data_IF_340824382854
#
_entry.id   IF_340824382854
#
_cell.length_a   1.000
_cell.length_b   1.000
_cell.length_c   1.000
_cell.angle_alpha   90.00
_cell.angle_beta   90.00
_cell.angle_gamma   90.00
#
_symmetry.space_group_name_H-M   'P 1'
#
loop_
_entity.id
_entity.type
_entity.pdbx_description
1 polymer ?
#
# COMPACT_ATOMS: atom_id res chain seq x y z
N UNK A 1 -29.49 -18.89 11.90
CA UNK A 1 -29.02 -20.58 12.27
C UNK A 1 -27.82 -19.85 12.94
N UNK A 2 -27.77 -21.68 13.88
CA UNK A 2 -26.43 -21.32 14.90
C UNK A 2 -25.43 -21.69 13.81
N UNK A 3 -24.34 -20.39 14.12
CA UNK A 3 -22.97 -20.41 13.70
C UNK A 3 -22.38 -21.93 13.74
N UNK A 4 -21.75 -22.63 12.74
CA UNK A 4 -20.38 -23.43 13.03
C UNK A 4 -19.51 -23.20 12.98
N UNK A 5 -19.21 -22.22 14.23
CA UNK A 5 -17.52 -22.09 14.44
C UNK A 5 -16.56 -23.23 14.20
N UNK A 6 -15.71 -22.83 12.79
CA UNK A 6 -14.41 -22.91 12.12
C UNK A 6 -13.42 -23.18 13.39
N UNK A 7 -13.31 -24.39 13.80
CA UNK A 7 -12.42 -24.64 15.45
C UNK A 7 -11.25 -23.47 14.63
N UNK A 8 -10.63 -23.08 16.21
CA UNK A 8 -9.78 -22.27 16.38
C UNK A 8 -8.26 -22.57 16.48
N UNK A 9 -7.98 -23.37 15.24
CA UNK A 9 -6.66 -24.51 15.21
C UNK A 9 -6.22 -23.69 14.28
N UNK A 10 -5.92 -22.75 13.86
CA UNK A 10 -5.05 -22.45 12.65
C UNK A 10 -3.77 -21.59 13.18
N UNK A 11 -2.90 -22.10 12.43
CA UNK A 11 -1.55 -21.37 12.84
C UNK A 11 -1.18 -20.80 11.24
N UNK A 12 -1.41 -20.77 10.36
CA UNK A 12 -1.02 -20.29 9.19
C UNK A 12 -2.12 -19.90 8.03
N UNK A 13 -1.59 -19.09 6.85
CA UNK A 13 -2.92 -18.62 6.45
C UNK A 13 -3.25 -19.34 5.62
N UNK A 14 -2.55 -20.46 5.01
CA UNK A 14 -2.57 -21.35 3.98
C UNK A 14 -3.73 -22.83 4.52
N UNK A 15 -3.69 -22.40 6.24
CA UNK A 15 -4.55 -23.57 6.69
C UNK A 15 -5.91 -22.67 6.89
N UNK A 16 -6.11 -21.46 6.79
CA UNK A 16 -7.32 -20.66 6.22
C UNK A 16 -8.06 -20.84 5.07
N UNK A 17 -7.03 -21.09 4.10
CA UNK A 17 -7.33 -21.13 2.78
C UNK A 17 -8.11 -22.17 2.41
N UNK A 18 -7.18 -23.66 3.00
CA UNK A 18 -7.77 -24.63 3.01
C UNK A 18 -9.00 -25.25 3.59
N UNK A 19 -9.30 -24.25 4.55
CA UNK A 19 -11.24 -24.14 4.94
C UNK A 19 -12.09 -23.24 4.44
N UNK A 20 -11.54 -22.51 4.16
CA UNK A 20 -12.32 -21.53 3.13
C UNK A 20 -12.79 -22.44 1.48
N UNK A 21 -11.91 -23.34 1.30
CA UNK A 21 -12.10 -23.99 -0.28
C UNK A 21 -13.02 -24.85 0.38
N UNK A 22 -13.15 -25.63 1.58
CA UNK A 22 -13.32 -26.82 2.44
C UNK A 22 -15.04 -26.20 2.45
N UNK A 23 -15.24 -25.08 2.80
CA UNK A 23 -16.40 -24.09 2.92
C UNK A 23 -17.05 -23.94 1.44
N UNK A 24 -16.60 -24.40 0.51
CA UNK A 24 -17.18 -24.31 -0.65
C UNK A 24 -16.96 -23.19 -1.41
N UNK A 25 -16.03 -22.08 -0.99
CA UNK A 25 -15.28 -21.04 -1.68
C UNK A 25 -14.41 -21.62 -2.84
N UNK A 26 -15.06 -21.73 -4.06
CA UNK A 26 -14.42 -21.46 -5.02
C UNK A 26 -13.81 -21.07 -5.67
N UNK A 27 -14.48 -19.71 -6.20
CA UNK A 27 -13.95 -18.89 -6.98
C UNK A 27 -14.66 -16.98 -6.52
N UNK A 28 -13.91 -15.95 -6.45
CA UNK A 28 -14.06 -14.91 -6.08
C UNK A 28 -13.54 -13.39 -6.84
N UNK A 29 -14.05 -12.28 -6.89
CA UNK A 29 -13.12 -11.56 -7.34
C UNK A 29 -12.77 -10.55 -6.18
N UNK A 30 -11.85 -9.82 -5.81
CA UNK A 30 -11.40 -8.94 -4.75
C UNK A 30 -11.92 -7.56 -5.29
N UNK A 31 -12.37 -6.32 -4.45
CA UNK A 31 -12.29 -5.20 -4.67
C UNK A 31 -12.15 -4.63 -3.02
N UNK A 32 -10.73 -3.69 -2.99
CA UNK A 32 -10.07 -3.12 -2.31
C UNK A 32 -10.87 -1.56 -1.73
N UNK A 33 -11.21 -1.31 -0.88
CA UNK A 33 -11.57 0.21 -0.81
C UNK A 33 -11.04 0.36 0.45
N UNK A 34 -10.39 1.64 0.78
CA UNK A 34 -9.57 2.75 1.66
C UNK A 34 -9.99 3.92 2.47
N UNK A 35 -10.41 4.03 3.30
CA UNK A 35 -10.73 4.77 4.29
C UNK A 35 -9.84 6.22 4.26
N UNK A 36 -9.96 7.46 3.70
CA UNK A 36 -9.14 8.15 4.04
C UNK A 36 -9.26 9.49 4.53
N UNK A 37 -10.42 9.70 5.18
CA UNK A 37 -10.84 9.99 6.31
C UNK A 37 -10.05 10.99 7.41
N UNK A 38 -9.54 12.08 7.77
CA UNK A 38 -9.29 12.83 8.78
C UNK A 38 -9.38 12.26 9.96
N UNK A 39 -9.80 11.27 10.84
CA UNK A 39 -10.13 10.71 11.63
C UNK A 39 -8.88 9.44 12.18
N UNK A 40 -8.14 9.30 10.63
CA UNK A 40 -6.80 8.05 11.07
C UNK A 40 -5.52 9.18 11.87
N UNK A 41 -5.32 10.51 11.75
CA UNK A 41 -4.76 11.31 11.91
C UNK A 41 -4.57 11.03 13.79
N UNK A 42 -5.69 10.44 14.25
CA UNK A 42 -5.61 10.60 15.85
C UNK A 42 -5.99 9.49 16.26
N UNK A 43 -6.99 8.68 15.74
CA UNK A 43 -7.34 7.36 16.14
C UNK A 43 -5.92 5.92 15.75
N UNK A 44 -5.25 6.53 15.69
CA UNK A 44 -3.85 5.38 16.24
C UNK A 44 -2.99 6.15 17.36
N UNK A 45 -3.87 6.71 18.53
CA UNK A 45 -3.18 7.57 19.77
C UNK A 45 -2.66 6.23 20.13
N UNK A 46 -3.30 5.04 20.43
CA UNK A 46 -2.73 4.05 21.71
C UNK A 46 -2.89 2.85 20.83
N UNK A 47 -3.04 2.25 19.63
CA UNK A 47 -2.45 1.41 19.27
C UNK A 47 -1.39 1.56 18.15
N UNK A 48 -1.24 2.84 17.59
CA UNK A 48 -0.04 2.67 16.71
C UNK A 48 0.51 4.38 17.37
N UNK A 49 1.20 4.37 18.55
CA UNK A 49 1.75 4.68 19.02
C UNK A 49 1.98 6.87 18.61
N UNK A 50 0.73 7.08 18.61
CA UNK A 50 0.26 8.27 18.22
C UNK A 50 0.88 9.03 17.04
N UNK A 51 0.97 8.11 15.93
CA UNK A 51 1.41 8.25 14.43
C UNK A 51 -0.35 8.33 13.52
N UNK A 52 -0.44 8.78 12.73
CA UNK A 52 -1.57 8.18 11.48
C UNK A 52 -1.27 7.10 11.34
N UNK A 53 -2.63 6.71 11.34
CA UNK A 53 -3.36 4.84 10.85
C UNK A 53 -2.51 4.98 9.50
N UNK A 54 -2.41 5.90 8.21
CA UNK A 54 -1.41 5.89 7.14
C UNK A 54 -0.41 6.72 7.17
N UNK A 55 0.50 6.52 8.17
CA UNK A 55 1.88 6.67 8.31
C UNK A 55 2.80 5.62 7.66
N UNK A 56 3.30 6.52 6.56
CA UNK A 56 4.60 5.29 5.69
C UNK A 56 5.80 5.31 6.30
N UNK A 57 6.26 4.14 6.80
CA UNK A 57 7.45 3.61 6.89
C UNK A 57 8.10 2.74 6.98
N UNK A 58 9.07 2.37 7.56
CA UNK A 58 9.81 1.02 7.13
C UNK A 58 8.60 -0.01 8.04
N UNK A 59 7.99 0.43 9.30
CA UNK A 59 7.16 -0.56 9.66
C UNK A 59 5.90 -0.40 9.27
N UNK A 60 4.78 -1.62 8.35
CA UNK A 60 3.89 -1.20 7.88
C UNK A 60 2.93 -0.84 8.73
N UNK A 61 2.17 0.10 7.96
CA UNK A 61 0.82 0.78 8.88
C UNK A 61 -0.23 -0.41 9.66
N UNK A 62 -0.93 0.21 10.01
CA UNK A 62 -2.20 -0.83 10.39
C UNK A 62 -3.16 -1.36 8.86
N UNK A 63 -2.95 -0.38 8.33
CA UNK A 63 -3.94 -0.33 7.00
C UNK A 63 -2.78 -1.16 5.54
N UNK A 64 -1.44 -1.16 5.57
CA UNK A 64 -0.73 -2.08 4.95
C UNK A 64 -0.75 -3.56 5.43
N UNK A 65 -0.80 -3.99 6.89
CA UNK A 65 -0.85 -4.75 7.43
C UNK A 65 -2.28 -5.94 7.10
N UNK A 66 -3.55 -4.82 7.51
CA UNK A 66 -4.67 -5.69 7.25
C UNK A 66 -5.46 -5.91 5.51
N UNK A 67 -4.42 -4.98 4.45
CA UNK A 67 -4.65 -5.26 3.08
C UNK A 67 -3.91 -6.28 2.91
N UNK A 68 -2.50 -6.23 3.70
CA UNK A 68 -1.64 -7.06 3.14
C UNK A 68 -2.28 -8.88 3.52
N UNK A 69 -2.45 -8.31 4.87
CA UNK A 69 -3.16 -9.95 5.27
C UNK A 69 -4.42 -10.55 4.33
N UNK A 70 -5.28 -10.15 4.48
CA UNK A 70 -6.57 -10.30 3.76
C UNK A 70 -6.33 -10.65 2.58
N UNK A 71 -5.68 -9.44 1.71
CA UNK A 71 -5.39 -9.81 0.10
C UNK A 71 -4.57 -10.93 0.05
N UNK A 72 -3.52 -11.58 0.57
CA UNK A 72 -2.32 -12.82 0.41
C UNK A 72 -3.88 -13.68 0.83
N UNK A 73 -4.30 -13.89 1.81
CA UNK A 73 -5.57 -15.16 1.93
C UNK A 73 -6.38 -15.05 0.85
N UNK A 74 -6.90 -14.15 0.23
CA UNK A 74 -8.08 -13.59 -0.75
C UNK A 74 -7.37 -14.12 -2.06
N UNK A 75 -5.90 -13.91 -2.35
CA UNK A 75 -5.54 -14.42 -3.81
C UNK A 75 -5.31 -15.01 -4.17
N UNK A 76 -5.51 -16.35 -3.72
CA UNK A 76 -5.88 -17.60 -4.06
C UNK A 76 -7.03 -17.99 -4.36
N UNK A 77 -8.17 -17.07 -4.42
CA UNK A 77 -9.53 -17.04 -4.95
C UNK A 77 -9.84 -16.19 -5.96
N UNK A 78 -8.97 -15.37 -6.22
CA UNK A 78 -9.26 -14.66 -7.02
C UNK A 78 -8.74 -14.53 -8.77
N UNK A 79 -10.29 -14.75 -9.21
CA UNK A 79 -10.36 -15.57 -10.66
C UNK A 79 -9.34 -14.72 -11.83
N UNK A 80 -9.02 -13.31 -11.90
CA UNK A 80 -8.23 -12.72 -12.94
C UNK A 80 -7.15 -11.89 -12.52
N UNK A 81 -6.82 -12.06 -10.82
CA UNK A 81 -5.32 -11.34 -10.53
C UNK A 81 -5.59 -9.82 -10.56
N UNK A 82 -7.20 -8.82 -10.75
CA UNK A 82 -7.67 -7.87 -10.67
C UNK A 82 -8.44 -7.08 -9.72
N UNK A 83 -7.75 -6.49 -9.34
CA UNK A 83 -7.78 -6.10 -7.73
C UNK A 83 -8.55 -4.20 -8.05
N UNK A 84 -9.75 -4.22 -8.44
CA UNK A 84 -10.41 -2.46 -8.66
C UNK A 84 -10.19 -2.13 -6.84
N UNK A 85 -9.04 -1.03 -6.86
CA UNK A 85 -9.18 -0.21 -5.33
C UNK A 85 -9.32 1.03 -5.89
N UNK A 86 -10.00 1.65 -3.98
CA UNK A 86 -10.54 3.33 -4.08
C UNK A 86 -10.33 3.50 -2.69
N UNK A 87 -10.02 4.91 -2.85
CA UNK A 87 -9.83 5.62 -1.70
C UNK A 87 -11.22 6.41 -1.46
N UNK A 88 -12.00 7.03 -0.49
CA UNK A 88 -12.73 7.44 -0.14
C UNK A 88 -12.48 8.60 1.07
N UNK A 89 -13.47 9.38 1.75
CA UNK A 89 -13.40 10.29 2.87
C UNK A 89 -12.30 11.44 3.04
N UNK A 90 -11.57 11.29 1.50
CA UNK A 90 -10.38 12.43 1.15
C UNK A 90 -11.30 14.09 0.83
N UNK A 91 -10.32 15.07 1.08
CA UNK A 91 -11.07 15.96 0.55
C UNK A 91 -11.88 16.35 -0.76
N UNK A 92 -11.49 15.54 -1.40
CA UNK A 92 -12.20 15.32 -3.59
C UNK A 92 -13.38 14.77 -3.33
N UNK A 93 -13.72 13.64 -2.47
CA UNK A 93 -14.61 12.91 -2.69
C UNK A 93 -15.60 13.11 -1.27
N UNK A 94 -15.33 13.61 -0.12
CA UNK A 94 -15.99 13.65 0.87
C UNK A 94 -16.95 12.29 1.05
N UNK A 95 -18.20 12.83 1.53
CA UNK A 95 -18.86 11.26 1.88
C UNK A 95 -19.60 11.09 0.63
N UNK A 96 -19.56 11.69 -0.21
CA UNK A 96 -20.29 11.43 -1.50
C UNK A 96 -19.61 10.42 -3.25
N UNK A 97 -18.62 10.68 -2.90
CA UNK A 97 -17.87 9.93 -4.10
C UNK A 97 -16.49 8.80 -3.58
N UNK A 98 -15.90 7.96 -4.43
CA UNK A 98 -14.76 7.30 -4.31
C UNK A 98 -13.51 7.87 -5.28
N UNK A 99 -12.23 7.78 -4.74
CA UNK A 99 -11.15 7.89 -5.94
C UNK A 99 -10.92 6.37 -6.25
N UNK A 100 -10.13 6.30 -7.58
CA UNK A 100 -9.60 4.83 -8.31
C UNK A 100 -8.19 5.46 -7.90
N UNK A 101 -7.58 3.87 -7.12
CA UNK A 101 -5.82 4.21 -7.05
C UNK A 101 -5.55 4.50 -8.58
N UNK A 102 -5.76 3.58 -9.30
CA UNK A 102 -5.22 4.24 -11.09
C UNK A 102 -6.18 5.05 -11.69
N UNK A 103 -5.66 5.55 -13.19
CA UNK A 103 -6.04 6.85 -13.94
C UNK A 103 -7.58 5.97 -14.52
N UNK A 104 -8.54 6.49 -14.61
CA UNK A 104 -9.44 5.83 -15.75
C UNK A 104 -9.93 4.53 -15.03
N UNK A 105 -10.42 4.48 -13.45
CA UNK A 105 -10.77 2.88 -13.18
C UNK A 105 -10.39 2.02 -13.27
N UNK A 106 -8.87 1.65 -13.47
CA UNK A 106 -8.14 1.01 -13.97
C UNK A 106 -8.37 -0.02 -13.02
N UNK A 107 -7.95 -1.46 -12.87
CA UNK A 107 -7.80 -2.47 -11.84
C UNK A 107 -6.22 -2.14 -11.58
N UNK A 108 -5.96 -2.88 -9.94
CA UNK A 108 -4.66 -2.98 -9.66
C UNK A 108 -4.08 -4.74 -10.46
N UNK A 109 -3.14 -5.19 -10.71
CA UNK A 109 -2.44 -6.02 -11.10
C UNK A 109 -1.94 -6.96 -10.21
N UNK A 110 -2.63 -7.65 -8.98
CA UNK A 110 -2.61 -8.19 -7.60
C UNK A 110 -1.81 -7.04 -6.79
N UNK A 111 -2.20 -8.01 -5.51
CA UNK A 111 -1.93 -7.15 -4.26
C UNK A 111 -0.74 -6.41 -4.22
N UNK A 112 0.52 -7.20 -4.86
CA UNK A 112 1.50 -6.07 -4.97
C UNK A 112 1.78 -4.86 -4.99
N UNK A 113 0.54 -4.46 -6.58
CA UNK A 113 0.63 -2.95 -7.21
C UNK A 113 -0.33 -2.42 -6.04
N UNK A 114 -1.46 -2.92 -5.84
CA UNK A 114 -2.27 -2.65 -4.41
C UNK A 114 -1.63 -1.12 -3.19
N UNK A 115 -0.56 -2.25 -2.73
CA UNK A 115 0.05 -2.28 -1.56
C UNK A 115 1.17 -0.81 -1.91
N UNK A 116 1.98 -1.41 -3.36
CA UNK A 116 2.72 -0.22 -3.77
C UNK A 116 2.07 1.40 -4.27
N UNK A 117 0.67 0.87 -4.95
CA UNK A 117 0.15 2.62 -5.32
C UNK A 117 -0.99 2.91 -3.51
N UNK A 118 -1.39 2.46 -3.12
CA UNK A 118 -1.32 2.99 -1.79
C UNK A 118 -0.56 3.70 -1.29
N UNK A 119 0.79 2.87 -1.02
CA UNK A 119 2.12 3.96 -0.30
C UNK A 119 2.68 5.07 -0.77
N UNK A 120 2.35 5.07 -2.81
CA UNK A 120 2.41 6.41 -3.26
C UNK A 120 1.16 7.11 -3.04
N UNK A 121 0.07 6.79 -2.80
CA UNK A 121 -1.10 8.08 -3.20
C UNK A 121 -0.79 8.63 -1.45
N UNK A 122 -0.70 7.84 -0.18
CA UNK A 122 -0.73 7.73 1.13
C UNK A 122 -0.34 9.83 1.16
N UNK A 123 0.88 10.22 0.74
CA UNK A 123 1.47 11.39 0.72
C UNK A 123 0.75 12.57 0.63
N UNK A 124 0.25 12.38 -0.61
CA UNK A 124 -0.67 13.32 -1.49
C UNK A 124 -2.47 13.23 -1.49
N UNK A 125 -2.95 12.42 -0.72
CA UNK A 125 -3.79 12.33 -0.31
C UNK A 125 -4.50 13.53 0.93
N UNK A 126 -5.38 14.40 0.45
CA UNK A 126 -5.40 14.97 1.69
C UNK A 126 -7.16 14.75 2.56
N UNK A 127 -6.92 14.24 3.20
CA UNK A 127 -7.85 13.46 4.59
C UNK A 127 -8.63 14.71 5.04
N UNK A 128 -10.17 13.92 4.64
CA UNK A 128 -11.24 14.98 5.07
C UNK A 128 -12.37 14.27 5.45
N UNK A 129 -13.34 14.75 5.32
CA UNK A 129 -14.56 13.59 6.02
C UNK A 129 -15.60 14.72 5.21
N UNK A 130 -17.10 14.18 5.44
CA UNK A 130 -17.48 13.03 6.59
C UNK A 130 -17.49 12.31 6.45
N UNK A 131 -17.16 11.04 7.12
CA UNK A 131 -17.04 9.52 6.62
C UNK A 131 -18.68 8.93 6.63
N UNK A 132 -18.89 7.88 5.57
CA UNK A 132 -19.64 7.26 5.01
C UNK A 132 -18.78 6.49 4.14
N UNK A 133 -19.64 4.88 4.49
CA UNK A 133 -18.95 4.00 3.59
C UNK A 133 -19.59 3.74 1.92
N UNK A 134 -21.20 4.08 2.19
CA UNK A 134 -22.37 3.79 1.47
C UNK A 134 -21.28 4.40 -0.18
N UNK A 135 -20.35 5.65 -0.34
CA UNK A 135 -19.73 5.63 -1.88
C UNK A 135 -18.93 4.27 -2.29
N UNK A 136 -18.38 3.41 -0.97
CA UNK A 136 -17.72 2.63 -1.77
C UNK A 136 -18.56 1.31 -1.74
N UNK A 137 -19.17 0.80 -1.36
CA UNK A 137 -20.25 -0.17 -0.96
C UNK A 137 -20.75 -0.14 -2.41
N UNK A 138 -21.60 1.08 -2.88
CA UNK A 138 -22.08 1.40 -4.01
C UNK A 138 -21.46 1.00 -5.40
N UNK A 139 -20.20 1.97 -4.81
CA UNK A 139 -19.50 1.42 -6.30
C UNK A 139 -18.53 -0.24 -6.36
N UNK A 140 -18.68 -0.94 -5.22
CA UNK A 140 -18.40 -2.50 -5.00
C UNK A 140 -19.67 -3.06 -5.87
N UNK A 141 -20.91 -2.45 -5.88
CA UNK A 141 -21.90 -3.29 -6.04
C UNK A 141 -21.95 -2.74 -7.62
N UNK A 142 -21.52 -1.94 -8.20
CA UNK A 142 -21.77 -1.48 -9.44
C UNK A 142 -20.58 -2.40 -10.34
N UNK A 143 -19.75 -2.43 -9.44
CA UNK A 143 -18.58 -3.29 -10.46
C UNK A 143 -19.20 -4.83 -10.64
N UNK A 144 -19.88 -5.30 -9.53
CA UNK A 144 -20.73 -7.14 -9.50
C UNK A 144 -21.58 -6.81 -10.46
N UNK A 145 -22.27 -5.70 -10.70
CA UNK A 145 -23.26 -5.69 -12.16
C UNK A 145 -22.48 -5.36 -12.79
N UNK A 146 -21.64 -4.70 -13.42
CA UNK A 146 -20.99 -4.80 -14.60
C UNK A 146 -19.89 -5.87 -14.94
N UNK A 147 -19.67 -6.83 -13.97
CA UNK A 147 -19.36 -8.48 -14.00
C UNK A 147 -20.39 -9.40 -14.52
N UNK A 148 -21.23 -8.79 -14.89
CA UNK A 148 -22.55 -9.84 -15.14
C UNK A 148 -23.16 -10.98 -13.74
N UNK A 149 -23.00 -10.11 -12.50
CA UNK A 149 -23.30 -10.23 -11.25
C UNK A 149 -21.91 -12.07 -10.70
N UNK A 150 -20.95 -11.65 -11.01
CA UNK A 150 -19.64 -12.74 -10.77
C UNK A 150 -19.66 -12.38 -9.21
N UNK A 151 -19.00 -13.23 -8.25
CA UNK A 151 -18.97 -13.34 -6.87
C UNK A 151 -17.50 -12.21 -6.67
N UNK A 152 -18.41 -10.79 -5.76
CA UNK A 152 -16.69 -10.25 -5.27
C UNK A 152 -16.96 -10.13 -4.18
N UNK A 153 -15.71 -9.69 -3.36
CA UNK A 153 -15.84 -9.87 -1.87
C UNK A 153 -15.02 -8.39 -1.82
N UNK A 154 -15.99 -7.24 -0.93
CA UNK A 154 -15.27 -5.76 -0.96
C UNK A 154 -14.35 -5.99 0.65
N UNK A 155 -13.31 -5.80 -0.05
CA UNK A 155 -12.19 -5.49 1.51
C UNK A 155 -12.10 -4.10 1.91
N UNK A 156 -12.83 -3.66 2.85
CA UNK A 156 -12.99 -2.29 3.14
C UNK A 156 -12.29 -2.03 4.55
N UNK A 157 -11.42 -1.34 4.50
CA UNK A 157 -10.50 -0.78 5.38
C UNK A 157 -10.77 0.48 5.90
N UNK A 158 -10.78 0.53 7.48
CA UNK A 158 -11.26 1.79 8.32
C UNK A 158 -11.27 2.49 9.64
N UNK A 159 -11.36 3.04 9.75
CA UNK A 159 -10.88 3.07 11.21
C UNK A 159 -12.31 3.35 12.09
N UNK A 160 -12.83 3.38 11.92
CA UNK A 160 -14.58 3.04 12.21
C UNK A 160 -15.74 4.08 12.43
N UNK A 161 -14.49 5.51 12.33
CA UNK A 161 -15.22 7.04 12.75
C UNK A 161 -16.42 7.38 11.48
N UNK A 162 -17.87 6.70 11.59
CA UNK A 162 -18.71 7.05 10.91
C UNK A 162 -19.39 8.56 11.02
N UNK A 163 -19.78 9.46 10.59
CA UNK A 163 -19.95 10.77 11.16
C UNK A 163 -20.98 11.11 11.10
N UNK A 164 -21.58 11.35 12.68
CA UNK A 164 -22.20 11.73 13.68
C UNK A 164 -22.11 13.25 14.53
N UNK A 165 -23.52 13.63 14.39
CA UNK A 165 -23.71 14.84 15.16
C UNK A 165 -23.76 14.95 16.60
N UNK A 166 -22.96 15.71 17.46
CA UNK A 166 -22.77 15.72 18.72
C UNK A 166 -24.06 15.75 19.54
N UNK A 167 -25.05 16.40 18.62
CA UNK A 167 -26.57 16.42 19.01
C UNK A 167 -27.62 15.63 18.65
N UNK A 168 -27.18 14.51 18.13
CA UNK A 168 -27.94 13.43 17.63
C UNK A 168 -28.16 12.33 18.95
N UNK A 169 -29.32 12.24 19.81
CA UNK A 169 -29.50 11.04 19.93
C UNK A 169 -28.71 9.90 19.82
N UNK A 170 -28.58 8.87 20.77
CA UNK A 170 -28.19 7.71 20.36
C UNK A 170 -28.66 6.74 19.75
N UNK A 171 -29.65 6.57 20.15
CA UNK A 171 -31.06 5.77 18.95
C UNK A 171 -31.06 6.75 17.68
N UNK A 172 -31.37 7.72 17.05
CA UNK A 172 -30.51 8.05 15.91
C UNK A 172 -29.84 7.70 15.23
N UNK A 173 -29.98 7.47 13.87
CA UNK A 173 -29.18 7.46 12.79
C UNK A 173 -28.19 9.14 12.29
N UNK A 174 -27.33 9.35 12.23
CA UNK A 174 -27.03 10.37 11.36
C UNK A 174 -27.37 10.06 9.81
N UNK A 175 -26.92 11.12 8.61
CA UNK A 175 -27.62 11.11 7.28
C UNK A 175 -26.43 9.97 6.76
N UNK A 176 -25.17 9.88 7.67
CA UNK A 176 -24.32 9.07 6.98
C UNK A 176 -24.41 7.52 7.50
N UNK A 177 -24.39 7.39 8.27
CA UNK A 177 -25.28 6.00 9.21
C UNK A 177 -26.42 5.47 8.87
N UNK A 178 -27.07 6.06 8.43
CA UNK A 178 -28.39 5.76 7.48
C UNK A 178 -28.22 5.44 6.22
N UNK A 179 -27.26 6.12 5.22
CA UNK A 179 -27.12 6.00 4.00
C UNK A 179 -25.79 4.68 3.73
N UNK A 180 -25.22 4.62 5.03
CA UNK A 180 -24.47 3.54 4.98
C UNK A 180 -24.94 2.00 5.15
N UNK A 181 -26.00 2.10 6.07
CA UNK A 181 -27.42 0.82 6.61
C UNK A 181 -27.89 0.68 4.86
N UNK A 182 -28.22 1.90 4.24
CA UNK A 182 -29.35 1.69 3.14
C UNK A 182 -28.44 0.92 2.09
N UNK A 183 -27.31 1.26 1.79
CA UNK A 183 -26.11 0.57 0.87
C UNK A 183 -25.74 -0.82 1.08
N UNK A 184 -25.74 -1.13 2.45
CA UNK A 184 -25.44 -2.56 2.60
C UNK A 184 -27.11 -3.10 2.26
N UNK A 185 -28.05 -2.87 2.85
CA UNK A 185 -29.18 -3.73 2.47
C UNK A 185 -29.24 -3.82 0.68
N UNK A 186 -29.08 -2.27 -0.16
CA UNK A 186 -29.17 -2.41 -1.25
C UNK A 186 -27.90 -3.92 -2.08
N UNK A 187 -26.75 -3.33 -1.64
CA UNK A 187 -25.84 -4.92 -1.53
C UNK A 187 -26.27 -6.35 -1.08
N UNK A 188 -27.02 -6.58 -0.54
CA UNK A 188 -27.37 -7.56 -0.25
C UNK A 188 -28.42 -8.19 -1.32
N UNK A 189 -28.78 -7.58 -2.20
CA UNK A 189 -29.50 -8.08 -3.13
C UNK A 189 -28.16 -8.51 -4.31
N UNK A 190 -27.21 -8.70 -4.05
CA UNK A 190 -25.50 -8.63 -5.62
C UNK A 190 -25.36 -9.91 -4.82
N UNK A 191 -24.51 -10.30 -5.41
CA UNK A 191 -23.55 -11.78 -4.89
C UNK A 191 -22.66 -10.84 -4.60
N UNK A 192 -22.65 -9.92 -3.41
CA UNK A 192 -21.70 -9.42 -2.87
C UNK A 192 -21.48 -9.50 -1.41
N UNK A 193 -19.93 -10.19 -0.83
CA UNK A 193 -19.53 -10.06 0.50
C UNK A 193 -18.66 -8.79 0.58
N UNK A 194 -19.42 -8.44 1.73
CA UNK A 194 -18.47 -7.29 2.60
C UNK A 194 -17.49 -7.45 3.50
N UNK A 195 -16.06 -7.07 4.27
CA UNK A 195 -15.27 -7.66 4.96
C UNK A 195 -15.11 -6.58 5.47
N UNK A 196 -15.39 -5.66 6.30
CA UNK A 196 -14.70 -4.73 7.14
C UNK A 196 -13.90 -4.83 8.20
N UNK A 197 -12.97 -4.35 7.54
CA UNK A 197 -11.39 -4.01 8.82
C UNK A 197 -11.50 -3.29 9.50
N UNK A 198 -11.69 -3.47 10.91
CA UNK A 198 -11.69 -2.27 11.94
C UNK A 198 -9.62 -2.03 12.29
N UNK A 199 -9.34 -0.44 11.96
CA UNK A 199 -7.98 -0.63 12.21
C UNK A 199 -7.91 0.70 13.17
N UNK A 200 -6.88 0.93 14.06
CA UNK A 200 -6.68 2.03 15.17
C UNK A 200 -8.03 1.73 16.58
N UNK A 201 -7.60 2.72 17.11
CA UNK A 201 -8.16 2.80 18.79
C UNK A 201 -10.01 2.46 18.92
N UNK A 202 -10.48 2.77 17.36
CA UNK A 202 -12.17 2.48 17.90
C UNK A 202 -12.81 4.03 17.71
N UNK A 203 -14.10 3.93 18.62
CA UNK A 203 -15.00 2.91 19.13
C UNK A 203 -15.11 1.87 17.77
N UNK A 204 -16.12 0.77 18.38
CA UNK A 204 -16.69 -0.23 17.30
C UNK A 204 -17.33 -0.59 17.65
N UNK A 205 -18.10 0.18 18.27
CA UNK A 205 -19.91 -0.33 18.62
C UNK A 205 -20.97 -0.65 17.52
N UNK A 206 -20.96 0.38 16.67
CA UNK A 206 -21.61 0.82 15.33
C UNK A 206 -20.97 -0.02 14.50
N UNK A 207 -20.01 -0.66 14.31
CA UNK A 207 -19.63 -1.30 13.17
C UNK A 207 -20.24 -3.23 13.73
N UNK A 208 -20.53 -3.34 14.79
CA UNK A 208 -21.07 -4.42 15.40
C UNK A 208 -22.58 -4.34 15.14
N UNK A 209 -23.14 -3.09 15.62
CA UNK A 209 -25.14 -3.27 14.76
C UNK A 209 -24.91 -3.09 13.50
N UNK A 210 -23.62 -2.90 12.43
CA UNK A 210 -23.69 -2.91 11.41
C UNK A 210 -23.71 -4.40 10.96
N UNK A 211 -22.79 -5.29 11.63
CA UNK A 211 -22.67 -7.04 11.95
C UNK A 211 -24.20 -7.49 12.01
N UNK A 212 -25.01 -7.44 13.11
CA UNK A 212 -25.65 -8.31 13.77
C UNK A 212 -27.14 -7.77 13.82
N UNK A 213 -27.10 -6.61 13.22
CA UNK A 213 -28.99 -5.79 13.76
C UNK A 213 -29.19 -4.87 12.81
N UNK A 214 -29.17 -5.81 10.71
CA UNK A 214 -29.93 -5.16 10.48
C UNK A 214 -31.07 -6.41 9.27
N UNK A 215 -32.03 -6.37 9.86
CA UNK A 215 -33.11 -7.08 9.21
C UNK A 215 -33.63 -6.88 8.04
N UNK A 216 -33.25 -5.81 7.26
CA UNK A 216 -33.91 -5.75 6.12
C UNK A 216 -33.19 -6.28 4.61
N UNK A 217 -32.12 -7.35 5.25
CA UNK A 217 -31.08 -7.22 4.26
C UNK A 217 -31.74 -8.90 3.84
N UNK A 218 -31.36 -9.33 2.55
CA UNK A 218 -31.80 -10.67 1.95
C UNK A 218 -31.11 -11.77 2.91
N UNK A 219 -29.53 -11.70 2.58
CA UNK A 219 -28.87 -12.20 3.52
C UNK A 219 -27.54 -11.81 4.10
N UNK A 220 -26.90 -12.12 5.54
CA UNK A 220 -25.92 -11.70 6.16
C UNK A 220 -25.19 -11.20 5.29
N UNK A 221 -24.38 -9.73 4.59
CA UNK A 221 -23.81 -9.69 3.76
C UNK A 221 -21.99 -8.99 4.45
N UNK A 222 -22.41 -8.33 5.34
CA UNK A 222 -21.36 -7.71 6.16
C UNK A 222 -20.58 -8.00 7.33
N UNK A 223 -19.60 -8.60 7.23
CA UNK A 223 -18.60 -9.03 7.96
C UNK A 223 -17.88 -8.10 9.14
N UNK A 224 -17.31 -7.81 10.06
CA UNK A 224 -16.79 -6.83 10.93
C UNK A 224 -15.62 -7.56 11.64
N UNK A 225 -14.22 -7.37 11.07
CA UNK A 225 -13.44 -7.26 12.22
C UNK A 225 -12.06 -6.19 13.12
N UNK A 226 -11.77 -6.65 13.99
CA UNK A 226 -11.40 -5.40 14.74
C UNK A 226 -9.71 -5.89 14.66
N UNK A 227 -8.66 -5.23 13.67
CA UNK A 227 -7.87 -6.08 13.54
C UNK A 227 -7.27 -5.34 14.94
N UNK A 228 -7.30 -4.27 15.50
CA UNK A 228 -6.31 -3.78 16.34
C UNK A 228 -6.64 -4.58 17.48
N UNK A 229 -7.65 -5.11 17.98
CA UNK A 229 -8.05 -6.20 18.94
C UNK A 229 -7.62 -7.53 18.54
N UNK A 230 -7.26 -8.05 17.43
CA UNK A 230 -6.37 -9.47 17.13
C UNK A 230 -5.28 -8.97 17.91
N UNK A 231 -4.33 -8.35 16.96
CA UNK A 231 -3.14 -7.81 16.94
C UNK A 231 -2.83 -8.11 18.85
N UNK A 232 -3.59 -7.46 19.61
CA UNK A 232 -3.59 -6.95 21.11
C UNK A 232 -3.61 -8.41 21.44
N UNK A 233 -4.30 -9.29 21.13
CA UNK A 233 -5.01 -10.63 21.72
C UNK A 233 -3.72 -11.95 21.36
N UNK A 234 -2.67 -11.71 20.72
CA UNK A 234 -1.45 -12.28 20.12
C UNK A 234 -0.04 -11.55 20.69
N UNK A 235 -0.08 -11.13 21.74
CA UNK A 235 1.80 -10.47 22.22
C UNK A 235 2.63 -11.79 21.87
N UNK A 236 3.90 -11.00 21.18
CA UNK A 236 4.72 -11.85 21.25
C UNK A 236 5.58 -11.20 19.90
N UNK A 237 7.01 -11.10 19.69
CA UNK A 237 7.91 -11.19 18.77
C UNK A 237 8.30 -12.63 17.53
N UNK A 238 8.67 -12.10 16.85
CA UNK A 238 9.33 -13.24 15.65
C UNK A 238 7.91 -13.90 14.54
N UNK A 239 8.50 -14.50 13.85
CA UNK A 239 7.77 -14.84 12.73
C UNK A 239 6.76 -16.15 12.77
N UNK A 240 6.77 -16.84 14.05
CA UNK A 240 5.58 -17.35 14.29
C UNK A 240 4.69 -16.71 14.99
N UNK A 241 4.92 -16.02 15.38
CA UNK A 241 4.23 -14.89 16.64
C UNK A 241 3.34 -14.02 15.22
N UNK A 242 3.77 -13.45 14.43
CA UNK A 242 3.50 -12.66 13.36
C UNK A 242 2.59 -13.78 12.36
N UNK A 243 3.04 -15.27 12.12
CA UNK A 243 2.07 -16.06 11.10
C UNK A 243 0.65 -16.47 12.13
N UNK A 244 1.04 -17.01 13.42
CA UNK A 244 -0.07 -16.75 14.16
C UNK A 244 -1.34 -15.40 13.73
N UNK A 245 -1.09 -14.65 14.40
CA UNK A 245 -2.10 -12.87 14.21
C UNK A 245 -2.27 -13.28 12.66
N UNK A 246 -1.31 -13.19 11.80
CA UNK A 246 -1.84 -13.39 10.19
C UNK A 246 -3.22 -14.37 10.11
N UNK A 247 -2.73 -15.41 10.19
CA UNK A 247 -3.81 -16.73 10.71
C UNK A 247 -5.24 -16.64 11.03
N UNK A 248 -4.99 -15.68 12.52
CA UNK A 248 -5.98 -15.41 13.26
C UNK A 248 -7.15 -14.28 13.16
N UNK A 249 -6.32 -12.95 12.50
CA UNK A 249 -6.92 -12.28 11.74
C UNK A 249 -7.70 -12.89 10.10
N UNK A 250 -6.95 -13.77 9.47
CA UNK A 250 -7.72 -13.95 8.11
C UNK A 250 -8.80 -15.02 8.29
N UNK A 251 -8.61 -15.83 9.68
CA UNK A 251 -10.01 -16.66 10.07
C UNK A 251 -10.80 -15.57 10.33
N UNK A 252 -10.88 -14.91 11.05
CA UNK A 252 -11.95 -14.19 11.52
C UNK A 252 -12.65 -13.35 10.59
N UNK A 253 -11.95 -12.55 9.73
CA UNK A 253 -12.17 -11.75 8.51
C UNK A 253 -13.02 -12.56 7.21
N UNK A 254 -12.60 -13.76 7.57
CA UNK A 254 -13.31 -14.84 5.84
C UNK A 254 -14.01 -15.71 6.59
N UNK A 255 -14.15 -16.13 8.32
CA UNK A 255 -15.15 -17.15 9.18
C UNK A 255 -16.66 -17.31 7.89
N UNK A 256 -17.29 -15.92 7.89
CA UNK A 256 -18.57 -16.16 7.38
C UNK A 256 -18.47 -16.18 5.35
N UNK A 257 -17.47 -15.75 5.27
CA UNK A 257 -17.39 -15.36 4.04
C UNK A 257 -18.21 -16.89 3.29
N UNK A 258 -17.62 -18.19 3.12
CA UNK A 258 -17.95 -19.66 2.90
C UNK A 258 -19.81 -19.34 3.27
N UNK A 259 -20.48 -19.54 4.53
CA UNK A 259 -21.85 -19.25 4.59
C UNK A 259 -22.72 -18.04 3.46
N UNK A 260 -21.94 -16.87 3.52
CA UNK A 260 -22.08 -16.15 2.81
C UNK A 260 -22.41 -16.05 1.19
N UNK A 261 -21.32 -16.81 0.69
CA UNK A 261 -21.38 -17.70 -0.86
C UNK A 261 -21.95 -18.22 -1.06
N UNK A 262 -22.96 -19.49 -0.25
CA UNK A 262 -23.33 -20.12 -0.15
C UNK A 262 -24.66 -20.07 -0.20
N UNK A 263 -25.21 -18.87 0.42
CA UNK A 263 -26.69 -17.68 0.96
C UNK A 263 -26.88 -17.54 -0.60
N UNK A 264 -25.66 -16.44 -1.38
CA UNK A 264 -25.79 -15.88 -2.89
C UNK A 264 -26.38 -17.39 -3.75
N UNK A 265 -25.53 -18.76 -3.63
CA UNK A 265 -25.71 -19.61 -4.87
C UNK A 265 -27.54 -19.67 -4.20
N UNK A 266 -28.13 -20.22 -3.18
CA UNK A 266 -29.57 -20.34 -2.75
C UNK A 266 -30.64 -19.61 -2.58
N UNK A 267 -30.27 -18.46 -2.60
CA UNK A 267 -30.84 -17.00 -3.54
C UNK A 267 -31.00 -16.98 -5.10
N UNK A 268 -29.75 -17.65 -5.73
CA UNK A 268 -29.40 -17.72 -7.22
C UNK A 268 -28.90 -15.94 -8.02
N UNK A 269 -28.12 -15.46 -6.82
CA UNK A 269 -28.05 -14.11 -7.41
C UNK A 269 -26.63 -14.14 -8.34
N UNK A 270 -26.13 -15.00 -8.43
CA UNK A 270 -24.73 -15.57 -9.41
C UNK A 270 -24.96 -15.61 -10.55
N UNK A 271 -24.74 -15.08 -11.75
CA UNK A 271 -24.58 -14.82 -13.41
C UNK A 271 -25.36 -14.00 -13.58
N UNK A 272 -25.87 -13.79 -14.90
CA UNK A 272 -26.17 -12.91 -16.25
C UNK A 272 -27.54 -13.40 -16.09
N UNK A 273 -28.01 -14.53 -15.77
CA UNK A 273 -29.25 -15.01 -15.86
C UNK A 273 -30.38 -14.20 -14.61
N UNK A 274 -29.90 -13.48 -14.08
CA UNK A 274 -30.70 -12.91 -13.13
C UNK A 274 -31.43 -11.63 -13.12
N UNK A 275 -32.45 -12.34 -14.05
CA UNK A 275 -33.71 -10.99 -14.65
C UNK A 275 -34.47 -10.82 -13.43
N UNK A 276 -34.24 -10.44 -12.08
CA UNK A 276 -34.97 -10.42 -11.13
C UNK A 276 -35.87 -8.71 -10.79
N UNK A 277 -36.89 -8.90 -11.15
CA UNK A 277 -37.56 -7.50 -10.95
C UNK A 277 -37.04 -6.41 -9.77
N UNK A 278 -36.38 -7.17 -9.12
CA UNK A 278 -35.73 -6.74 -7.73
C UNK A 278 -34.68 -5.82 -8.00
N UNK A 279 -33.83 -6.12 -9.49
CA UNK A 279 -32.52 -5.59 -9.67
C UNK A 279 -33.09 -4.52 -10.71
N UNK A 280 -34.28 -4.27 -10.89
CA UNK A 280 -35.34 -3.13 -11.91
C UNK A 280 -35.90 -2.01 -10.67
N UNK A 281 -35.93 -2.19 -9.16
CA UNK A 281 -36.03 -1.47 -7.97
C UNK A 281 -34.53 -0.82 -7.66
N UNK A 282 -33.56 -1.67 -7.18
CA UNK A 282 -32.00 -0.88 -7.84
C UNK A 282 -32.04 -0.33 -8.72
N UNK A 283 -32.19 -0.72 -9.64
CA UNK A 283 -31.87 0.60 -11.02
C UNK A 283 -32.88 1.58 -10.32
N UNK A 284 -34.08 1.48 -10.49
CA UNK A 284 -35.00 2.62 -9.42
C UNK A 284 -34.56 3.38 -8.64
N UNK A 285 -33.65 3.14 -7.81
CA UNK A 285 -32.42 3.91 -6.39
C UNK A 285 -31.87 4.46 -7.40
N UNK A 286 -31.40 3.99 -8.51
CA UNK A 286 -29.95 4.21 -9.38
C UNK A 286 -29.79 5.74 -9.63
N UNK A 287 -30.63 6.38 -9.29
CA UNK A 287 -30.43 8.13 -9.95
C UNK A 287 -30.26 8.90 -8.60
N UNK A 288 -29.98 8.38 -7.08
CA UNK A 288 -29.38 8.94 -6.20
C UNK A 288 -28.15 9.02 -6.30
N UNK A 289 -27.44 9.90 -6.65
CA UNK A 289 -26.40 10.85 -6.34
C UNK A 289 -24.93 10.22 -5.64
N UNK A 290 -24.71 8.76 -6.71
CA UNK A 290 -22.89 8.40 -6.78
C UNK A 290 -22.34 9.18 -7.74
N UNK A 291 -21.41 9.79 -7.48
CA UNK A 291 -20.37 10.74 -8.81
C UNK A 291 -19.95 9.29 -9.31
N UNK A 292 -19.52 9.50 -10.64
CA UNK A 292 -18.39 8.82 -11.14
C UNK A 292 -17.67 8.72 -10.45
N UNK A 293 -16.51 7.68 -10.40
CA UNK A 293 -15.21 7.31 -9.58
C UNK A 293 -14.49 8.62 -10.44
N UNK A 294 -13.50 8.85 -9.31
CA UNK A 294 -12.87 10.19 -9.60
C UNK A 294 -11.51 9.51 -10.06
N UNK A 295 -10.37 10.53 -10.75
CA UNK A 295 -9.09 10.37 -10.92
C UNK A 295 -8.52 10.23 -9.47
N UNK A 296 -7.71 9.73 -8.89
CA UNK A 296 -6.19 9.74 -7.96
C UNK A 296 -5.55 11.04 -8.19
N UNK A 297 -5.72 11.55 -6.84
CA UNK A 297 -4.45 12.54 -6.59
C UNK A 297 -3.54 12.28 -7.00
N UNK A 298 -2.90 12.82 -8.07
CA UNK A 298 -1.24 12.76 -9.04
C UNK A 298 -0.66 12.98 -8.08
N UNK A 299 0.52 12.03 -7.77
CA UNK A 299 1.80 12.40 -7.26
C UNK A 299 2.75 13.54 -7.89
N UNK A 300 3.46 14.01 -7.72
CA UNK A 300 4.40 15.22 -8.57
C UNK A 300 5.17 14.12 -9.26
N UNK A 301 5.26 14.71 -10.51
CA UNK A 301 5.14 13.59 -11.51
C UNK A 301 7.17 13.40 -11.24
N UNK A 302 7.16 12.02 -10.68
CA UNK A 302 8.84 11.91 -11.15
C UNK A 302 8.90 11.59 -12.69
N UNK A 303 9.77 12.74 -13.10
CA UNK A 303 9.86 12.56 -14.91
C UNK A 303 10.35 11.20 -14.77
N UNK A 304 9.39 10.80 -15.55
CA UNK A 304 10.01 9.09 -16.40
C UNK A 304 10.58 9.63 -18.09
N UNK A 305 11.87 10.30 -18.34
CA UNK A 305 12.24 10.72 -19.71
C UNK A 305 11.63 9.79 -20.36
N UNK A 306 10.37 9.19 -21.23
CA UNK A 306 10.79 9.52 -22.66
C UNK A 306 11.65 9.85 -23.54
N UNK A 307 12.58 9.35 -24.28
CA UNK A 307 13.12 9.97 -25.29
C UNK A 307 12.30 10.24 -26.63
N UNK A 308 12.27 11.22 -26.80
CA UNK A 308 11.92 12.32 -28.18
C UNK A 308 12.53 13.94 -28.20
N UNK A 309 13.09 13.58 -29.03
CA UNK A 309 13.93 14.28 -29.65
C UNK A 309 12.85 15.67 -30.32
N UNK A 310 13.41 16.85 -30.43
CA UNK A 310 12.75 18.42 -30.37
C UNK A 310 13.92 19.34 -30.23
N UNK A 311 14.71 20.39 -31.01
CA UNK A 311 15.64 21.05 -30.51
C UNK A 311 15.03 22.26 -29.95
N UNK A 312 15.36 23.48 -29.47
CA UNK A 312 14.80 24.63 -28.86
C UNK A 312 14.42 25.67 -29.92
N UNK A 313 13.28 26.69 -29.65
CA UNK A 313 13.78 27.85 -30.23
C UNK A 313 13.80 28.59 -28.90
N UNK A 314 14.82 29.93 -29.23
CA UNK A 314 14.79 30.89 -28.36
C UNK A 314 13.74 31.76 -28.03
N UNK A 315 13.35 32.03 -26.51
CA UNK A 315 13.66 33.64 -26.16
C UNK A 315 11.74 34.21 -25.67
N UNK A 316 11.93 34.35 -24.47
CA UNK A 316 11.46 36.07 -24.29
C UNK A 316 11.23 35.16 -22.72
N UNK A 317 11.36 36.77 -22.40
CA UNK A 317 11.22 37.32 -20.80
C UNK A 317 10.46 37.02 -19.86
N UNK A 318 10.46 36.18 -18.52
CA UNK A 318 9.51 36.64 -17.84
C UNK A 318 9.50 37.84 -16.95
N UNK A 319 8.44 39.14 -17.16
CA UNK A 319 8.34 39.95 -16.11
C UNK A 319 8.14 39.81 -14.75
N UNK A 320 9.20 40.52 -14.00
CA UNK A 320 9.38 40.35 -12.25
C UNK A 320 7.69 40.83 -11.67
N UNK A 321 7.35 40.51 -10.77
CA UNK A 321 5.97 41.64 -10.52
C UNK A 321 6.26 41.28 -8.42
N UNK A 322 6.90 42.51 -8.26
CA UNK A 322 7.15 42.65 -6.90
C UNK A 322 5.88 43.22 -6.38
N UNK A 323 5.86 43.21 -5.04
CA UNK A 323 5.04 44.21 -3.85
C UNK A 323 5.81 43.60 -2.29
N UNK A 324 5.53 44.48 -1.44
CA UNK A 324 6.36 45.29 -0.64
C UNK A 324 6.65 45.49 0.52
N UNK A 325 8.22 45.58 1.32
CA UNK A 325 8.60 45.68 2.47
C UNK A 325 7.69 46.78 3.28
N UNK A 326 6.99 46.49 4.53
CA UNK A 326 6.76 47.46 5.86
C UNK A 326 7.50 47.36 7.06
N UNK A 327 7.68 48.21 7.46
CA UNK A 327 8.98 48.23 8.86
C UNK A 327 8.54 47.67 10.26
N UNK A 328 9.15 47.72 11.12
CA UNK A 328 8.86 47.16 12.49
C UNK A 328 8.56 48.46 13.05
N UNK A 329 8.61 48.02 14.19
CA UNK A 329 9.82 49.40 15.66
C UNK A 329 10.37 48.57 16.65
N UNK A 330 11.64 48.60 16.58
CA UNK A 330 12.59 48.43 17.74
C UNK A 330 12.45 48.19 19.09
N UNK A 331 13.35 48.10 19.70
CA UNK A 331 13.47 48.54 20.94
C UNK A 331 13.95 47.30 22.19
N UNK A 332 15.87 46.99 22.33
CA UNK A 332 16.11 46.64 23.85
C UNK A 332 17.14 45.68 23.86
N UNK A 333 17.70 45.06 23.86
CA UNK A 333 19.27 45.03 24.46
C UNK A 333 19.42 44.65 25.28
N UNK A 334 20.25 43.61 25.77
CA UNK A 334 21.64 43.31 26.68
C UNK A 334 22.15 42.37 26.33
N UNK A 335 24.03 42.50 26.39
CA UNK A 335 25.16 41.99 26.28
C UNK A 335 25.34 40.92 27.29
N UNK A 336 26.45 39.92 26.58
CA UNK A 336 27.20 39.60 27.79
C UNK A 336 27.41 38.07 28.17
N UNK A 337 28.50 37.15 27.49
CA UNK A 337 29.75 37.66 27.80
C UNK A 337 30.73 36.01 27.33
N UNK A 338 31.65 36.31 26.82
CA UNK A 338 32.24 35.14 25.97
C UNK A 338 33.69 34.89 27.15
N UNK A 339 34.61 34.31 26.41
CA UNK A 339 35.95 33.37 26.87
C UNK A 339 36.03 32.60 27.51
N UNK A 340 36.94 30.91 27.55
CA UNK A 340 38.08 31.50 26.70
C UNK A 340 38.65 29.83 26.26
N UNK A 341 39.16 29.16 25.31
CA UNK A 341 40.58 29.02 24.85
C UNK A 341 41.38 28.39 25.39
N UNK A 342 42.68 28.10 24.25
CA UNK A 342 43.23 27.43 24.51
C UNK A 342 43.80 25.64 24.35
N UNK A 343 44.14 25.15 22.64
CA UNK A 343 45.48 25.00 22.55
C UNK A 343 45.89 23.58 23.15
N UNK A 344 47.14 22.46 22.38
CA UNK A 344 47.24 22.72 21.12
C UNK A 344 48.43 21.51 21.10
N UNK A 345 49.37 21.23 19.86
CA UNK A 345 50.10 20.46 19.41
C UNK A 345 50.27 18.51 19.25
N UNK A 346 50.98 19.12 17.73
CA UNK A 346 51.87 17.90 17.05
C UNK A 346 52.00 16.44 17.43
N UNK A 347 52.41 15.78 16.28
CA UNK A 347 53.19 15.49 15.23
C UNK A 347 53.26 14.14 14.68
N UNK A 348 53.54 14.51 13.48
CA UNK A 348 54.57 13.19 12.75
C UNK A 348 54.18 11.77 12.96
N UNK A 349 54.87 10.94 11.79
CA UNK A 349 55.06 10.83 10.31
C UNK A 349 55.53 9.12 9.89
N UNK A 350 55.58 9.08 9.14
CA UNK A 350 56.05 8.02 8.24
C UNK A 350 54.91 7.08 7.46
N UNK A 351 54.86 7.32 5.94
CA UNK A 351 56.22 6.70 4.75
C UNK A 351 56.77 5.06 4.59
N UNK A 352 56.48 4.46 3.79
CA UNK A 352 56.83 3.21 3.51
C UNK A 352 56.33 2.89 2.10
N UNK A 353 57.21 3.65 1.02
CA UNK A 353 57.22 3.50 -0.73
C UNK A 353 57.56 1.83 -0.64
N UNK A 354 56.75 1.07 -1.78
CA UNK A 354 57.69 0.74 -3.16
C UNK A 354 56.25 0.00 -4.19
N UNK A 355 56.53 -0.13 -5.11
CA UNK A 355 56.99 0.06 -6.61
C UNK A 355 57.39 -0.83 -6.63
N UNK A 356 56.50 -2.02 -8.04
CA UNK A 356 57.07 -2.05 -9.42
C UNK A 356 56.44 -3.77 -9.92
N UNK A 357 56.17 -3.23 -10.93
CA UNK A 357 55.70 -3.61 -12.29
C UNK A 357 57.07 -5.04 -12.57
N UNK A 358 56.94 -5.56 -13.95
CA UNK A 358 56.11 -5.57 -14.93
C UNK A 358 56.11 -7.11 -15.83
N UNK A 359 55.11 -6.99 -16.34
CA UNK A 359 55.03 -7.86 -17.88
C UNK A 359 55.33 -9.19 -18.55
N UNK A 360 54.74 -9.45 -19.56
CA UNK A 360 54.84 -10.12 -20.69
C UNK A 360 53.71 -11.30 -20.69
N UNK A 361 53.42 -11.12 -21.89
CA UNK A 361 53.45 -11.34 -23.50
C UNK A 361 53.74 -12.28 -24.32
N UNK A 362 52.42 -12.80 -25.16
CA UNK A 362 52.30 -13.29 -26.23
C UNK A 362 50.91 -13.93 -26.92
N UNK A 363 50.50 -13.69 -27.91
CA UNK A 363 49.68 -14.57 -28.65
C UNK A 363 50.47 -15.43 -30.14
N UNK A 364 49.60 -15.77 -30.58
CA UNK A 364 48.03 -16.29 -31.02
C UNK A 364 48.47 -17.78 -31.83
N UNK A 365 46.93 -18.53 -31.78
CA UNK A 365 46.25 -18.96 -33.43
C UNK A 365 45.07 -19.91 -33.17
N UNK A 366 44.47 -19.76 -34.22
CA UNK A 366 42.81 -20.26 -34.48
C UNK A 366 43.10 -21.33 -34.46
N UNK A 367 41.70 -21.70 -34.00
CA UNK A 367 41.15 -23.37 -34.23
C UNK A 367 39.85 -23.85 -33.72
N UNK A 368 39.05 -23.65 -34.72
CA UNK A 368 37.22 -23.65 -34.38
C UNK A 368 37.27 -25.44 -34.52
N UNK A 369 36.32 -24.98 -33.00
CA UNK A 369 35.90 -26.57 -32.56
C UNK A 369 35.03 -26.27 -31.43
N UNK A 370 33.38 -26.92 -31.55
CA UNK A 370 32.21 -26.24 -31.38
C UNK A 370 32.05 -25.94 -29.83
N UNK A 371 31.56 -24.89 -29.44
CA UNK A 371 31.34 -24.46 -28.25
C UNK A 371 29.44 -25.16 -28.09
N UNK A 372 29.48 -26.32 -27.21
CA UNK A 372 28.61 -26.89 -26.60
C UNK A 372 28.10 -25.57 -25.29
N UNK A 373 26.29 -25.95 -25.15
CA UNK A 373 26.10 -24.36 -24.69
C UNK A 373 26.29 -24.42 -23.83
N UNK A 374 27.58 -23.01 -23.32
CA UNK A 374 27.65 -22.70 -22.30
C UNK A 374 26.82 -22.78 -20.62
N UNK A 375 27.24 -23.37 -19.56
CA UNK A 375 26.78 -23.60 -18.34
C UNK A 375 25.63 -22.19 -18.25
N UNK A 376 24.68 -22.05 -18.57
CA UNK A 376 24.35 -20.51 -17.57
C UNK A 376 23.91 -20.72 -16.49
N UNK A 377 25.58 -20.24 -15.68
CA UNK A 377 25.35 -19.64 -14.38
C UNK A 377 24.14 -18.96 -13.91
N UNK A 378 23.63 -19.18 -12.94
CA UNK A 378 22.29 -18.74 -12.07
C UNK A 378 22.01 -17.01 -12.70
N UNK A 379 21.25 -16.94 -13.22
CA UNK A 379 21.26 -15.32 -13.50
C UNK A 379 21.26 -14.55 -12.20
N UNK A 380 21.72 -13.34 -12.00
CA UNK A 380 21.47 -12.20 -10.53
C UNK A 380 19.95 -11.66 -10.98
N UNK A 381 19.55 -11.41 -9.92
CA UNK A 381 18.37 -10.64 -10.05
C UNK A 381 18.97 -9.12 -10.44
N UNK A 382 17.95 -8.51 -11.73
CA UNK A 382 18.77 -7.03 -11.68
C UNK A 382 18.91 -6.48 -10.85
N UNK A 383 17.98 -6.10 -9.57
CA UNK A 383 18.66 -5.55 -8.11
C UNK A 383 19.64 -5.42 -7.06
N UNK A 384 20.32 -7.06 -7.51
CA UNK A 384 21.72 -7.38 -7.43
C UNK A 384 22.76 -6.74 -8.00
N UNK A 385 22.32 -5.80 -9.34
CA UNK A 385 23.61 -5.48 -10.10
C UNK A 385 23.58 -4.30 -9.73
N UNK A 386 25.14 -3.93 -9.86
CA UNK A 386 25.15 -2.21 -9.92
C UNK A 386 25.01 -1.57 -11.27
N UNK A 387 24.69 -0.23 -10.95
CA UNK A 387 24.08 0.33 -12.04
C UNK A 387 25.49 0.88 -13.06
N UNK A 388 26.23 0.78 -12.28
CA UNK A 388 27.59 1.88 -13.19
C UNK A 388 28.06 0.76 -13.30
N UNK A 389 28.81 -0.92 -13.08
CA UNK A 389 29.45 -1.78 -13.07
C UNK A 389 29.06 -2.90 -13.79
N UNK A 390 27.69 -2.61 -13.41
CA UNK A 390 26.69 -3.75 -14.41
C UNK A 390 27.08 -5.52 -13.45
N UNK A 391 27.59 -5.43 -12.26
CA UNK A 391 28.17 -6.46 -11.64
C UNK A 391 27.40 -6.53 -10.69
N UNK A 392 27.38 -8.10 -9.71
CA UNK A 392 26.60 -8.10 -8.89
C UNK A 392 27.54 -7.05 -7.64
N UNK A 393 26.55 -6.25 -6.42
CA UNK A 393 27.16 -5.50 -5.78
C UNK A 393 28.02 -6.62 -4.45
N UNK A 394 29.05 -6.08 -4.06
CA UNK A 394 29.26 -6.46 -3.41
C UNK A 394 29.55 -5.81 -1.83
N UNK A 395 29.47 -4.64 -1.66
CA UNK A 395 29.20 -3.68 -0.61
C UNK A 395 27.59 -2.61 -1.65
N UNK A 396 26.19 -2.93 -1.36
CA UNK A 396 25.71 -2.36 -1.83
C UNK A 396 25.21 -0.93 -0.68
N UNK A 397 25.06 0.34 -1.86
CA UNK A 397 25.15 1.52 -0.93
C UNK A 397 23.74 2.28 -1.75
N UNK A 398 23.08 2.97 -0.75
CA UNK A 398 21.67 4.02 -1.30
C UNK A 398 22.57 5.20 -1.62
N UNK A 399 22.59 5.80 -2.81
CA UNK A 399 23.43 7.01 -2.87
C UNK A 399 21.61 8.50 -2.62
N UNK A 400 22.42 9.97 -2.71
CA UNK A 400 21.39 10.81 -2.47
C UNK A 400 20.09 10.79 -3.62
N UNK A 401 20.45 10.07 -4.83
CA UNK A 401 19.50 9.45 -5.47
C UNK A 401 18.57 8.80 -5.21
N UNK A 402 18.60 7.89 -4.37
CA UNK A 402 17.51 6.81 -3.88
C UNK A 402 18.19 5.45 -4.68
N UNK A 403 18.99 5.67 -5.54
CA UNK A 403 19.55 4.13 -6.36
C UNK A 403 20.57 3.51 -5.01
N UNK A 404 21.00 1.88 -5.11
CA UNK A 404 21.92 1.20 -5.07
C UNK A 404 22.99 0.86 -5.74
N UNK A 405 23.98 0.86 -5.58
CA UNK A 405 25.55 0.60 -6.36
C UNK A 405 26.40 -0.14 -5.28
N UNK A 406 27.38 -0.79 -5.77
CA UNK A 406 28.45 -0.89 -4.76
C UNK A 406 29.21 0.22 -4.74
N UNK A 407 29.53 0.54 -3.29
CA UNK A 407 30.38 1.81 -2.55
C UNK A 407 31.49 2.13 -3.57
N UNK A 408 32.07 0.63 -3.85
CA UNK A 408 33.70 1.69 -4.75
C UNK A 408 33.16 2.31 -5.73
N UNK A 409 32.53 1.52 -6.05
CA UNK A 409 31.90 2.04 -7.96
C UNK A 409 31.37 3.72 -7.93
N UNK A 410 30.75 4.20 -6.82
CA UNK A 410 29.80 4.72 -6.35
C UNK A 410 30.82 6.27 -5.64
N UNK A 411 31.67 5.53 -5.28
CA UNK A 411 32.85 6.37 -4.33
C UNK A 411 33.30 7.12 -5.22
N UNK A 412 34.10 6.38 -6.28
CA UNK A 412 34.76 6.48 -7.32
C UNK A 412 34.17 7.48 -8.46
N UNK A 413 32.81 7.04 -8.40
CA UNK A 413 32.02 8.23 -9.53
C UNK A 413 32.03 9.66 -9.21
N UNK A 414 31.61 9.53 -7.53
CA UNK A 414 31.53 11.06 -7.00
C UNK A 414 32.75 11.78 -6.68
N UNK A 415 34.27 11.19 -6.48
CA UNK A 415 35.19 11.76 -6.99
C UNK A 415 35.79 12.78 -7.80
N UNK A 416 34.65 12.67 -8.85
CA UNK A 416 34.95 13.07 -10.65
C UNK A 416 33.81 13.79 -10.79
N UNK A 417 32.37 13.46 -10.58
CA UNK A 417 31.07 14.25 -10.54
C UNK A 417 30.37 14.34 -9.69
N UNK A 418 29.77 15.46 -9.61
CA UNK A 418 28.49 15.81 -8.79
C UNK A 418 27.26 15.51 -9.72
N UNK A 419 27.17 14.63 -10.23
CA UNK A 419 26.03 13.89 -10.66
C UNK A 419 25.49 12.45 -10.31
N UNK A 420 23.95 12.23 -10.44
CA UNK A 420 23.76 10.93 -10.39
C UNK A 420 24.96 9.82 -11.71
N UNK A 421 25.14 8.86 -11.37
CA UNK A 421 25.79 8.23 -12.78
C UNK A 421 24.37 7.55 -13.51
N UNK A 422 23.02 7.27 -12.69
CA UNK A 422 21.91 6.71 -13.72
C UNK A 422 20.80 8.12 -14.44
N UNK A 423 20.88 9.12 -13.62
CA UNK A 423 20.40 10.09 -13.79
C UNK A 423 20.68 11.51 -14.47
N UNK A 424 21.98 11.45 -14.34
CA UNK A 424 22.69 12.92 -14.49
C UNK A 424 22.29 13.93 -14.09
N UNK A 425 21.15 13.80 -12.81
CA UNK A 425 20.90 15.01 -11.74
C UNK A 425 21.80 15.18 -10.89
N UNK A 426 21.99 16.49 -10.91
CA UNK A 426 22.88 16.74 -9.68
C UNK A 426 22.66 16.37 -8.18
N UNK A 427 23.57 15.90 -7.34
CA UNK A 427 23.62 15.34 -6.26
C UNK A 427 24.23 15.72 -5.32
N UNK A 428 23.52 16.85 -4.55
CA UNK A 428 24.27 17.51 -3.52
C UNK A 428 24.77 16.99 -2.29
N UNK A 429 26.36 16.42 -2.05
CA UNK A 429 26.50 15.50 -0.99
C UNK A 429 26.99 13.95 -1.28
N UNK A 430 28.00 13.58 -0.41
CA UNK A 430 28.48 12.36 -1.01
C UNK A 430 27.89 11.48 0.38
N UNK A 431 26.65 11.57 0.63
CA UNK A 431 26.31 10.63 1.60
C UNK A 431 25.66 9.14 0.89
N UNK A 432 26.14 8.09 1.20
CA UNK A 432 26.34 7.09 1.04
C UNK A 432 25.52 5.98 2.53
N UNK A 433 24.60 5.67 2.41
CA UNK A 433 23.87 4.55 3.22
C UNK A 433 23.99 3.30 2.78
N UNK A 434 24.44 2.87 3.58
CA UNK A 434 24.95 0.94 3.71
C UNK A 434 23.63 0.56 3.68
N UNK A 435 23.09 -0.41 2.52
CA UNK A 435 22.18 -1.29 1.96
C UNK A 435 21.83 -2.72 2.78
N UNK A 436 21.95 -2.91 3.67
CA UNK A 436 22.05 -4.24 5.19
C UNK A 436 20.83 -5.34 3.77
N UNK A 437 19.80 -4.82 3.49
CA UNK A 437 18.65 -5.43 3.16
C UNK A 437 19.22 -6.16 2.09
N UNK A 438 19.53 -5.18 1.01
CA UNK A 438 20.11 -5.82 -0.19
C UNK A 438 21.50 -6.44 -0.01
N UNK A 439 21.93 -6.13 0.74
CA UNK A 439 23.42 -6.99 0.93
C UNK A 439 23.14 -8.33 1.54
N UNK A 440 22.03 -8.51 2.44
CA UNK A 440 21.96 -9.90 2.94
C UNK A 440 21.43 -10.71 1.99
N UNK A 441 20.20 -10.03 0.93
CA UNK A 441 19.55 -10.64 -0.30
C UNK A 441 20.80 -11.13 -1.25
N UNK A 442 21.82 -10.65 -1.33
CA UNK A 442 22.95 -10.63 -2.03
C UNK A 442 23.94 -11.98 -1.99
N UNK A 443 23.99 -11.50 -0.28
CA UNK A 443 24.72 -12.65 0.09
C UNK A 443 23.82 -14.12 0.39
N UNK A 444 22.85 -14.26 0.56
CA UNK A 444 21.91 -15.30 0.45
C UNK A 444 21.45 -15.81 -1.21
N UNK A 445 21.75 -14.98 -1.98
CA UNK A 445 21.48 -15.22 -3.28
C UNK A 445 23.22 -15.89 -3.72
N UNK A 446 24.12 -15.81 -3.25
CA UNK A 446 25.71 -16.22 -3.32
C UNK A 446 25.59 -17.36 -2.70
N UNK A 447 24.93 -18.02 -1.69
CA UNK A 447 24.55 -19.48 -1.26
C UNK A 447 24.27 -20.25 -1.60
N UNK A 448 22.63 -19.88 -2.18
CA UNK A 448 22.12 -20.57 -2.82
C UNK A 448 22.78 -21.43 -4.08
N UNK A 449 23.56 -20.51 -4.38
CA UNK A 449 24.28 -20.67 -5.67
C UNK A 449 25.78 -21.45 -5.72
N UNK A 450 26.02 -21.44 -5.11
CA UNK A 450 27.45 -21.82 -4.48
C UNK A 450 28.37 -20.95 -4.91
N UNK A 451 28.13 -19.44 -4.98
CA UNK A 451 29.24 -18.18 -5.49
C UNK A 451 29.87 -17.37 -4.25
N UNK A 452 30.07 -18.50 -2.78
CA UNK A 452 30.64 -17.62 -1.67
C UNK A 452 32.21 -17.48 -2.11
#
# INVERSE_FOLDING_TARGET
>A
MRFRAIADRFTTVDQVQEALRKGGLESSNLIVAVDFTKSNEWTGKRSFGGKSLHAIGDVPSPYEEAIGVIGRTLAAFDDDGLIPCYGFGDATTGDRGVFSFLANDTPCQGLDQVLWRYRELCPYVRMAGPTSFAPAIRQAARIVERSGNQYHILLLVADGQVSRSSDLPSHQHSSQEQDTIDAIVEASHLPLSIVMVGVGDGPWDLMKDFDDALPQREFDNFQFVNFTDVVSQTPGSGDAARQRREALFALRALMEVPEQYQAIQRLGLLGAGHSSASARQVRSARQARTLPPLDPPVPPAIAYGSAGAGLPPRGQQAPAASYPVAAGPTGGSKEAGCSGATAGKTSASGAGDSAAQPAGGAGPSAGGAGLAPAASGPTPDPMFLCPITHDVMADPVIATDGYSYDRTAITTWLARHETSPLTNARMPGATLIPNHALRSAIMEWKQRNGLS
#
